data_IF_156921332640
#
_entry.id   IF_156921332640
#
_cell.length_a   1.000
_cell.length_b   1.000
_cell.length_c   1.000
_cell.angle_alpha   90.00
_cell.angle_beta   90.00
_cell.angle_gamma   90.00
#
_symmetry.space_group_name_H-M   'P 1'
#
loop_
_entity.id
_entity.type
_entity.pdbx_description
1 polymer ?
#
# COMPACT_ATOMS: atom_id res chain seq x y z
N UNK A 1 -4.43 -3.86 9.22
CA UNK A 1 -4.54 -3.37 10.92
C UNK A 1 -4.24 -2.21 10.83
N UNK A 2 -4.95 -0.78 11.18
CA UNK A 2 -4.42 0.40 11.54
C UNK A 2 -3.58 0.55 12.63
N UNK A 3 -1.78 0.86 12.06
CA UNK A 3 -1.39 1.12 12.71
C UNK A 3 -1.23 2.29 13.95
N UNK A 4 -1.03 1.75 15.37
CA UNK A 4 -1.27 3.21 16.82
C UNK A 4 -0.94 4.33 16.29
N UNK A 5 0.45 4.27 15.28
CA UNK A 5 1.65 5.27 14.63
C UNK A 5 0.59 6.53 13.99
N UNK A 6 -0.63 6.38 13.85
CA UNK A 6 -1.67 7.30 13.19
C UNK A 6 -1.44 8.59 13.87
N UNK A 7 -1.37 8.20 15.49
CA UNK A 7 -1.87 9.42 16.68
C UNK A 7 -0.46 10.32 16.84
N UNK A 8 0.86 9.99 15.90
CA UNK A 8 1.80 10.53 16.03
C UNK A 8 2.07 11.83 15.33
N UNK A 9 2.48 13.07 15.59
CA UNK A 9 2.49 14.00 14.90
C UNK A 9 2.68 13.90 13.59
N UNK A 10 1.88 14.44 12.53
CA UNK A 10 1.77 14.29 11.09
C UNK A 10 0.40 14.51 10.25
N UNK A 11 0.45 13.87 9.21
CA UNK A 11 -0.58 14.67 8.30
C UNK A 11 -2.13 14.46 8.60
N UNK A 12 -2.26 13.27 9.38
CA UNK A 12 -3.91 12.94 10.21
C UNK A 12 -4.30 13.80 11.41
N UNK A 13 -3.27 13.88 11.90
CA UNK A 13 -3.45 15.11 13.58
C UNK A 13 -3.38 16.79 12.56
N UNK A 14 -2.17 17.08 11.48
CA UNK A 14 -2.70 18.14 10.88
C UNK A 14 -4.11 18.19 10.16
N UNK A 15 -4.81 17.27 10.06
CA UNK A 15 -6.21 17.74 9.49
C UNK A 15 -7.11 18.68 10.42
N UNK A 16 -6.69 18.51 11.96
CA UNK A 16 -7.59 19.32 12.45
C UNK A 16 -8.79 19.11 12.44
N UNK A 17 -9.57 18.59 11.90
CA UNK A 17 -11.36 18.29 11.76
C UNK A 17 -11.46 16.66 12.21
N UNK A 18 -12.14 16.61 13.55
CA UNK A 18 -12.32 15.16 13.71
C UNK A 18 -12.81 14.52 12.76
N UNK A 19 -14.11 15.28 11.98
CA UNK A 19 -15.23 14.38 10.91
C UNK A 19 -13.90 14.19 9.92
N UNK A 20 -13.26 14.53 9.54
CA UNK A 20 -12.18 14.22 8.66
C UNK A 20 -10.84 12.90 9.21
N UNK A 21 -10.96 13.67 10.44
CA UNK A 21 -10.32 12.11 10.95
C UNK A 21 -10.63 10.96 10.99
N UNK A 22 -12.22 10.84 11.39
CA UNK A 22 -12.95 9.82 10.92
C UNK A 22 -13.86 9.27 10.13
N UNK A 23 -13.72 10.14 8.97
CA UNK A 23 -14.19 9.35 7.56
C UNK A 23 -12.87 8.53 6.95
N UNK A 24 -11.23 9.53 7.10
CA UNK A 24 -10.08 9.07 6.83
C UNK A 24 -10.52 7.57 7.74
N UNK A 25 -10.02 7.24 9.05
CA UNK A 25 -10.59 5.87 9.85
C UNK A 25 -11.42 5.14 9.17
N UNK A 26 -12.53 5.19 8.62
CA UNK A 26 -13.48 4.64 8.06
C UNK A 26 -12.74 3.98 6.61
N UNK A 27 -12.30 5.13 5.87
CA UNK A 27 -11.86 4.41 4.53
C UNK A 27 -10.36 3.65 4.51
N UNK A 28 -10.07 3.44 5.87
CA UNK A 28 -8.88 2.55 6.18
C UNK A 28 -9.24 1.04 6.73
N UNK A 29 -10.50 1.33 7.04
CA UNK A 29 -10.91 0.12 7.63
C UNK A 29 -12.31 -0.60 6.81
N UNK A 30 -13.26 -0.04 6.48
CA UNK A 30 -14.47 0.00 6.33
C UNK A 30 -14.57 -1.71 5.03
N UNK A 31 -15.80 -1.94 4.50
CA UNK A 31 -16.13 -3.26 3.99
C UNK A 31 -15.32 -3.36 2.58
N UNK A 32 -15.24 -2.04 1.94
CA UNK A 32 -14.69 -1.95 0.78
C UNK A 32 -13.27 -1.72 0.65
N UNK A 33 -12.65 -1.78 2.08
CA UNK A 33 -11.31 -2.00 1.39
C UNK A 33 -10.13 -3.18 1.03
N UNK A 34 -9.14 -2.85 0.35
CA UNK A 34 -8.54 -3.99 -0.10
C UNK A 34 -7.11 -3.79 -0.41
N UNK A 35 -6.61 -4.98 -0.56
CA UNK A 35 -5.02 -4.85 -0.70
C UNK A 35 -4.24 -3.17 -1.69
N UNK A 36 -5.44 -2.86 -2.87
CA UNK A 36 -4.82 -2.01 -3.33
C UNK A 36 -4.78 -0.57 -2.55
N UNK A 37 -5.49 -0.45 -1.57
CA UNK A 37 -5.96 0.50 -0.81
C UNK A 37 -6.90 1.79 -1.81
N UNK A 38 -7.46 1.32 -3.08
CA UNK A 38 -8.11 2.07 -4.32
C UNK A 38 -9.14 0.98 -3.89
N UNK A 39 -10.93 1.58 -4.10
CA UNK A 39 -11.40 0.89 -3.76
C UNK A 39 -13.46 2.20 -4.52
N UNK A 40 -13.99 1.00 -5.28
CA UNK A 40 -15.29 2.20 -5.37
C UNK A 40 -15.99 2.09 -4.34
N UNK A 41 -16.45 3.54 -3.47
CA UNK A 41 -17.43 3.55 -3.00
C UNK A 41 -18.74 4.68 -3.21
N UNK A 42 -19.75 4.70 -3.46
CA UNK A 42 -20.84 5.78 -3.73
C UNK A 42 -20.90 6.41 -2.32
N UNK A 43 -21.51 7.59 -2.74
CA UNK A 43 -21.68 8.42 -1.49
C UNK A 43 -22.98 7.94 -0.63
N UNK A 44 -23.96 7.46 -1.28
CA UNK A 44 -24.88 6.82 -0.37
C UNK A 44 -24.38 5.49 0.83
N UNK A 45 -23.67 4.84 0.06
CA UNK A 45 -22.91 3.50 1.05
C UNK A 45 -22.55 4.21 2.38
N UNK A 46 -21.25 5.25 1.92
CA UNK A 46 -20.67 5.88 3.25
C UNK A 46 -21.42 6.56 4.01
N UNK A 47 -22.69 7.48 3.70
CA UNK A 47 -23.45 8.00 4.25
C UNK A 47 -24.57 7.09 5.10
N UNK A 48 -24.96 6.40 4.78
CA UNK A 48 -25.61 5.09 5.53
C UNK A 48 -24.42 4.83 6.30
N UNK A 49 -23.27 3.90 6.21
CA UNK A 49 -22.43 3.56 7.25
C UNK A 49 -22.07 4.55 8.32
N UNK A 50 -21.72 5.64 8.12
CA UNK A 50 -21.60 7.30 9.38
C UNK A 50 -22.85 7.61 9.44
N UNK A 51 -23.94 7.11 8.99
CA UNK A 51 -25.24 8.04 9.39
C UNK A 51 -25.24 9.77 9.42
N UNK A 52 -24.46 10.04 8.22
CA UNK A 52 -24.43 11.13 7.73
C UNK A 52 -24.93 11.72 6.00
N UNK A 53 -25.58 12.96 6.50
CA UNK A 53 -25.92 13.74 5.54
C UNK A 53 -25.18 13.82 3.94
N UNK A 54 -25.44 13.75 3.04
CA UNK A 54 -24.72 13.57 1.89
C UNK A 54 -24.42 15.08 1.66
N UNK A 55 -24.38 16.26 1.84
CA UNK A 55 -23.80 17.92 1.65
C UNK A 55 -22.28 17.56 3.12
N UNK A 56 -22.78 16.63 4.44
CA UNK A 56 -21.77 16.76 5.02
C UNK A 56 -20.42 15.74 5.08
N UNK A 57 -20.91 14.78 4.21
CA UNK A 57 -19.80 13.52 3.61
C UNK A 57 -19.21 14.32 2.72
N UNK A 58 -19.91 15.05 1.19
CA UNK A 58 -19.05 15.79 0.27
C UNK A 58 -17.70 16.46 1.05
N UNK A 59 -18.16 17.84 1.76
CA UNK A 59 -17.29 19.03 2.08
C UNK A 59 -16.34 17.97 3.34
N UNK A 60 -16.89 16.85 3.69
CA UNK A 60 -15.36 16.44 4.60
C UNK A 60 -14.73 15.54 3.67
N UNK A 61 -14.97 14.75 2.48
CA UNK A 61 -14.45 14.37 1.73
C UNK A 61 -13.55 15.16 0.81
N UNK A 62 -13.95 16.61 0.48
CA UNK A 62 -13.29 17.54 0.27
C UNK A 62 -12.18 17.96 0.83
N UNK A 63 -11.98 17.73 2.06
CA UNK A 63 -11.10 18.48 3.24
C UNK A 63 -10.14 17.22 3.10
N UNK A 64 -10.38 15.81 2.81
CA UNK A 64 -9.41 14.73 3.04
C UNK A 64 -8.56 15.11 1.47
N UNK A 65 -9.39 15.59 0.72
CA UNK A 65 -8.64 15.65 -0.78
C UNK A 65 -7.61 16.92 -0.58
N UNK A 66 -7.67 18.26 -0.18
CA UNK A 66 -7.00 19.16 -0.23
C UNK A 66 -5.88 18.69 0.81
N UNK A 67 -5.76 17.63 1.52
CA UNK A 67 -4.63 17.26 2.61
C UNK A 67 -4.54 16.28 1.85
N UNK A 68 -4.16 15.91 0.59
CA UNK A 68 -3.71 14.70 0.17
C UNK A 68 -4.06 13.56 0.61
N UNK A 69 -5.26 13.33 1.22
CA UNK A 69 -4.94 12.19 2.28
C UNK A 69 -5.71 11.02 1.44
N UNK A 70 -6.29 11.11 0.09
CA UNK A 70 -7.09 10.39 -0.52
C UNK A 70 -7.29 11.21 -2.06
N UNK A 71 -7.32 10.30 -3.26
CA UNK A 71 -7.63 10.61 -4.77
C UNK A 71 -9.01 10.30 -4.60
N UNK A 72 -9.87 11.17 -5.12
CA UNK A 72 -11.16 10.46 -5.56
C UNK A 72 -11.48 11.05 -7.02
N UNK A 73 -12.46 9.84 -7.65
CA UNK A 73 -12.93 10.41 -8.90
C UNK A 73 -14.47 9.86 -9.46
N UNK A 74 -15.08 11.20 -9.34
CA UNK A 74 -16.82 11.01 -9.19
C UNK A 74 -17.22 10.61 -10.23
N UNK A 75 -16.87 10.08 -11.48
CA UNK A 75 -17.40 9.85 -12.60
C UNK A 75 -17.44 7.98 -12.25
N UNK A 76 -16.70 7.35 -11.24
CA UNK A 76 -16.65 6.31 -11.21
C UNK A 76 -16.84 5.61 -9.63
N UNK A 77 -16.84 6.83 -8.81
CA UNK A 77 -17.04 6.80 -7.30
C UNK A 77 -15.70 6.56 -6.90
N UNK A 78 -14.67 6.34 -7.56
CA UNK A 78 -13.37 5.70 -6.64
C UNK A 78 -12.53 6.31 -5.78
N UNK A 79 -11.89 5.76 -4.80
CA UNK A 79 -10.90 6.13 -3.80
C UNK A 79 -9.82 5.02 -3.88
N UNK A 80 -9.09 6.34 -3.62
CA UNK A 80 -7.38 5.81 -3.51
C UNK A 80 -6.99 6.67 -2.04
N UNK A 81 -6.59 5.93 -1.09
CA UNK A 81 -6.01 6.27 -0.25
C UNK A 81 -4.35 6.30 -0.67
N UNK A 82 -4.05 7.66 -0.11
CA UNK A 82 -2.80 8.68 -0.87
C UNK A 82 -1.60 7.64 0.25
N UNK A 83 -0.36 7.44 -0.25
CA UNK A 83 0.61 6.21 0.05
C UNK A 83 0.22 5.17 1.13
N UNK A 84 -0.75 4.20 0.37
CA UNK A 84 -1.26 3.06 0.92
C UNK A 84 -0.04 2.35 1.09
N UNK A 85 0.32 1.94 0.23
CA UNK A 85 1.70 1.19 -0.11
C UNK A 85 2.91 1.58 0.79
N UNK A 86 3.44 2.56 1.34
CA UNK A 86 4.23 2.83 2.06
C UNK A 86 4.01 2.62 3.84
N UNK A 87 2.88 2.22 3.91
CA UNK A 87 2.15 1.63 4.87
C UNK A 87 2.02 -0.28 4.82
N UNK A 88 1.33 -0.47 3.58
CA UNK A 88 0.94 -1.57 3.16
C UNK A 88 1.45 -2.09 2.11
N UNK A 89 3.12 -2.29 1.98
CA UNK A 89 3.79 -3.08 0.51
C UNK A 89 3.20 -4.46 0.65
N UNK A 90 3.55 -4.72 -0.51
CA UNK A 90 3.10 -6.68 -0.68
C UNK A 90 3.96 -7.67 0.16
N UNK A 91 3.40 -8.18 1.11
CA UNK A 91 4.45 -9.08 1.77
C UNK A 91 5.05 -10.06 0.71
N UNK A 92 4.71 -10.67 -0.47
CA UNK A 92 5.57 -11.38 -1.29
C UNK A 92 4.91 -11.17 -2.77
N UNK A 93 6.00 -12.05 -3.79
CA UNK A 93 5.91 -12.03 -5.58
C UNK A 93 3.96 -12.30 -5.64
N UNK A 94 3.56 -13.51 -5.06
CA UNK A 94 2.26 -13.65 -5.04
C UNK A 94 0.85 -12.64 -4.74
N UNK A 95 1.77 -12.30 -3.59
CA UNK A 95 0.67 -11.00 -3.50
C UNK A 95 0.83 -9.97 -4.27
N UNK A 96 1.72 -9.64 -4.89
CA UNK A 96 2.42 -8.19 -5.35
C UNK A 96 1.04 -8.54 -6.85
N UNK A 97 1.33 -10.01 -7.55
CA UNK A 97 0.29 -10.40 -8.77
C UNK A 97 -0.89 -10.13 -8.16
N UNK A 98 -1.35 -10.46 -6.93
CA UNK A 98 -2.55 -10.23 -6.65
C UNK A 98 -3.40 -8.71 -6.78
N UNK A 99 -2.13 -7.82 -6.19
CA UNK A 99 -2.54 -6.68 -6.12
C UNK A 99 -2.62 -5.91 -7.58
N UNK A 100 -1.59 -6.37 -8.47
CA UNK A 100 -1.58 -5.51 -9.65
C UNK A 100 -2.95 -6.31 -10.68
N UNK A 101 -3.71 -7.36 -10.43
CA UNK A 101 -5.11 -7.95 -11.18
C UNK A 101 -6.26 -6.95 -10.19
N UNK A 102 -5.91 -6.02 -9.15
CA UNK A 102 -6.60 -5.48 -8.11
C UNK A 102 -6.67 -3.88 -9.29
N UNK A 103 -5.43 -3.79 -9.23
CA UNK A 103 -5.00 -2.20 -9.82
C UNK A 103 -5.50 -2.29 -11.46
N UNK A 104 -5.70 -3.27 -12.29
CA UNK A 104 -6.12 -3.24 -13.32
C UNK A 104 -7.60 -3.24 -13.88
N UNK A 105 -7.78 -3.65 -12.63
CA UNK A 105 -9.84 -3.63 -12.46
C UNK A 105 -10.24 -2.56 -11.97
N UNK A 106 -9.49 -1.68 -12.17
CA UNK A 106 -10.07 -0.05 -11.62
C UNK A 106 -10.34 0.26 -12.87
N UNK A 107 -11.88 0.93 -12.72
CA UNK A 107 -12.32 1.70 -13.51
C UNK A 107 -11.65 2.90 -14.17
N UNK A 108 -11.47 4.02 -12.89
CA UNK A 108 -11.01 5.58 -13.29
C UNK A 108 -9.53 5.11 -13.97
N UNK A 109 -9.61 5.34 -14.76
CA UNK A 109 -7.67 5.52 -15.69
C UNK A 109 -7.25 6.66 -14.56
N UNK A 110 -7.49 7.47 -14.17
CA UNK A 110 -6.56 9.01 -13.72
C UNK A 110 -6.32 8.12 -12.21
N UNK A 111 -7.26 7.23 -11.44
CA UNK A 111 -7.19 6.99 -9.93
C UNK A 111 -5.95 5.54 -10.61
N UNK A 112 -6.61 4.95 -11.43
CA UNK A 112 -5.35 3.92 -11.99
C UNK A 112 -4.11 4.11 -12.19
N UNK A 113 -3.59 4.59 -13.12
CA UNK A 113 -2.27 5.07 -13.36
C UNK A 113 -1.53 5.27 -11.73
N UNK A 114 -2.52 6.34 -11.23
CA UNK A 114 -1.37 6.90 -9.79
C UNK A 114 -1.58 5.71 -9.10
N UNK A 115 -2.17 4.82 -8.69
CA UNK A 115 -2.49 3.71 -8.01
C UNK A 115 -0.80 2.86 -8.51
N UNK A 116 -1.36 2.77 -10.19
CA UNK A 116 0.06 1.67 -10.46
C UNK A 116 1.29 2.38 -10.27
N UNK A 117 1.62 3.21 -10.60
CA UNK A 117 2.85 4.32 -9.92
C UNK A 117 3.22 4.23 -8.53
N UNK A 118 2.28 4.38 -7.83
CA UNK A 118 2.70 4.44 -6.50
C UNK A 118 2.58 2.60 -5.95
N UNK A 119 2.29 1.62 -6.33
CA UNK A 119 2.35 0.68 -6.47
C UNK A 119 4.09 -0.11 -6.90
N UNK A 120 4.35 0.53 -7.98
CA UNK A 120 5.41 0.13 -8.47
C UNK A 120 7.02 0.93 -8.15
N UNK A 121 6.66 2.02 -7.52
CA UNK A 121 7.54 2.28 -6.66
C UNK A 121 7.97 1.75 -5.42
N UNK A 122 6.67 1.32 -4.62
CA UNK A 122 7.09 0.50 -3.55
C UNK A 122 6.90 -0.87 -3.84
N UNK A 123 7.07 -1.86 -4.95
CA UNK A 123 7.53 -2.38 -5.42
C UNK A 123 8.95 -2.77 -6.10
N UNK A 124 10.05 -1.49 -6.08
CA UNK A 124 10.89 -0.91 -6.41
C UNK A 124 11.91 -0.79 -5.37
N UNK A 125 11.10 -0.65 -4.18
CA UNK A 125 12.06 -0.86 -3.08
C UNK A 125 11.69 -1.63 -2.45
N UNK A 126 10.63 -2.52 -2.52
CA UNK A 126 10.91 -4.11 -1.98
C UNK A 126 12.10 -5.18 -2.21
N UNK A 127 11.81 -4.85 -3.52
CA UNK A 127 13.05 -5.95 -4.31
C UNK A 127 14.60 -5.24 -4.22
N UNK A 128 14.41 -4.17 -4.47
CA UNK A 128 15.96 -3.44 -4.10
C UNK A 128 16.35 -3.82 -2.54
N UNK A 129 15.72 -4.03 -1.44
CA UNK A 129 15.92 -4.71 -0.38
C UNK A 129 16.03 -6.08 -0.30
N UNK A 130 15.94 -6.61 -1.56
CA UNK A 130 15.73 -8.19 -1.34
C UNK A 130 17.34 -9.24 -2.53
N UNK A 131 18.26 -8.16 -2.45
CA UNK A 131 19.36 -8.97 -2.39
C UNK A 131 20.57 -7.97 -2.06
N UNK A 132 21.44 -9.14 -1.09
CA UNK A 132 22.84 -9.33 -2.39
C UNK A 132 22.64 -11.17 -1.97
N UNK A 133 21.78 -11.63 -0.71
CA UNK A 133 21.82 -13.07 -0.24
C UNK A 133 21.38 -13.64 -0.91
N UNK A 134 19.57 -13.63 -1.83
CA UNK A 134 19.20 -14.24 -2.18
C UNK A 134 19.89 -14.65 -3.91
N UNK A 135 21.11 -14.68 -4.12
CA UNK A 135 21.80 -15.50 -5.47
C UNK A 135 21.39 -16.90 -4.99
N UNK A 136 21.14 -18.08 -5.12
CA UNK A 136 21.04 -19.24 -5.28
C UNK A 136 22.93 -19.62 -5.51
N UNK A 137 22.97 -19.84 -4.28
CA UNK A 137 24.85 -20.45 -4.73
C UNK A 137 25.14 -21.18 -5.83
N UNK A 138 25.43 -20.26 -6.94
CA UNK A 138 25.71 -21.33 -8.39
C UNK A 138 26.61 -21.87 -7.91
N UNK A 139 26.59 -23.39 -7.66
CA UNK A 139 27.79 -24.37 -7.59
C UNK A 139 29.01 -24.57 -8.97
N UNK A 140 29.81 -23.47 -8.54
CA UNK A 140 30.42 -22.92 -9.82
C UNK A 140 32.01 -22.30 -8.90
N UNK A 141 32.74 -23.37 -8.82
CA UNK A 141 34.33 -23.19 -8.34
C UNK A 141 34.48 -22.94 -6.74
N UNK A 142 34.63 -24.50 -6.55
CA UNK A 142 35.58 -24.75 -5.01
C UNK A 142 37.13 -24.55 -5.17
N UNK A 143 37.19 -23.27 -5.42
CA UNK A 143 39.09 -23.19 -5.59
C UNK A 143 39.72 -23.47 -4.17
N UNK A 144 38.94 -23.60 -3.12
CA UNK A 144 39.40 -23.92 -1.59
C UNK A 144 39.63 -25.40 -1.08
N UNK A 145 39.03 -26.45 -1.76
CA UNK A 145 39.48 -27.73 -0.98
C UNK A 145 40.60 -28.39 -1.78
N UNK A 146 41.51 -27.82 -2.46
CA UNK A 146 42.23 -28.56 -3.19
C UNK A 146 43.87 -27.77 -2.62
N UNK A 147 43.25 -27.11 -1.15
CA UNK A 147 44.65 -27.17 -0.62
C UNK A 147 45.22 -28.02 0.79
N UNK A 148 46.46 -29.51 0.05
CA UNK A 148 47.23 -30.11 0.49
C UNK A 148 47.52 -29.97 1.29
N UNK A 149 47.17 -29.46 2.93
CA UNK A 149 47.10 -29.21 3.91
C UNK A 149 47.24 -30.49 5.08
N UNK A 150 46.56 -31.20 5.17
CA UNK A 150 46.59 -32.95 5.78
C UNK A 150 46.60 -34.04 4.60
N UNK A 151 48.07 -34.31 4.82
CA UNK A 151 48.46 -35.45 4.34
C UNK A 151 49.69 -35.94 5.65
N UNK A 152 49.93 -35.25 6.70
CA UNK A 152 50.83 -36.10 7.37
C UNK A 152 50.23 -37.46 8.31
N UNK A 153 50.52 -38.83 7.37
CA UNK A 153 50.21 -39.88 7.49
C UNK A 153 51.13 -40.13 8.87
N UNK A 154 50.80 -40.50 9.92
CA UNK A 154 51.40 -41.42 11.40
C UNK A 154 51.95 -42.59 10.89
N UNK A 155 53.00 -42.93 11.22
CA UNK A 155 53.85 -44.20 11.06
C UNK A 155 54.75 -44.31 11.78
#
# INVERSE_FOLDING_TARGET
MVSPAIWRPGRFLSLGDPKAQMLYLYFLTCEHQNSAGCFRLPDGYACADLGWLLPQYVDVRQKLIAGEMIAFDSETSTIYIERWFQHCAAMSDKHAIGIRKTISAIESDVIREKVEADFEASETLRKGVQNPIDTPFSNGSSRLINSNFLSGRGR
#
